data_IF_207521587066
#
_entry.id   IF_207521587066
#
_cell.length_a   1.000
_cell.length_b   1.000
_cell.length_c   1.000
_cell.angle_alpha   90.00
_cell.angle_beta   90.00
_cell.angle_gamma   90.00
#
_symmetry.space_group_name_H-M   'P 1'
#
loop_
_entity.id
_entity.type
_entity.pdbx_description
1 polymer ?
#
# COMPACT_ATOMS: atom_id res chain seq x y z
N UNK A 1 -48.18 -2.47 17.31
CA UNK A 1 -47.73 -3.52 18.06
C UNK A 1 -46.43 -3.53 18.32
N UNK A 2 -46.16 -3.94 19.76
CA UNK A 2 -44.54 -3.69 19.54
C UNK A 2 -44.04 -5.41 18.98
N UNK A 3 -43.25 -4.92 18.12
CA UNK A 3 -42.75 -6.63 17.49
C UNK A 3 -42.28 -7.42 18.67
N UNK A 4 -42.54 -9.12 18.75
CA UNK A 4 -42.21 -9.54 19.64
C UNK A 4 -41.01 -9.86 19.53
N UNK A 5 -40.02 -10.06 20.90
CA UNK A 5 -38.35 -11.11 20.16
C UNK A 5 -38.85 -12.00 19.27
N UNK A 6 -38.25 -12.00 18.54
CA UNK A 6 -37.89 -13.65 17.75
C UNK A 6 -37.67 -15.20 19.17
N UNK A 7 -38.18 -16.32 18.83
CA UNK A 7 -37.90 -17.36 19.35
C UNK A 7 -36.21 -18.13 19.17
N UNK A 8 -35.80 -18.75 20.44
CA UNK A 8 -34.15 -19.08 19.97
C UNK A 8 -34.53 -19.55 18.76
N UNK A 9 -35.14 -20.28 18.36
CA UNK A 9 -35.15 -21.25 17.27
C UNK A 9 -34.77 -20.67 15.88
N UNK A 10 -35.78 -19.56 15.58
CA UNK A 10 -35.61 -18.83 14.63
C UNK A 10 -34.66 -17.83 14.46
N UNK A 11 -33.80 -17.56 16.03
CA UNK A 11 -32.29 -17.11 15.70
C UNK A 11 -31.40 -18.17 14.85
N UNK A 12 -31.94 -19.36 15.65
CA UNK A 12 -30.13 -20.34 15.22
C UNK A 12 -30.65 -20.34 14.12
N UNK A 13 -31.92 -20.61 13.19
CA UNK A 13 -32.01 -20.81 11.89
C UNK A 13 -31.80 -19.36 11.23
N UNK A 14 -32.04 -17.74 11.64
CA UNK A 14 -31.44 -17.21 10.43
C UNK A 14 -29.93 -17.17 10.76
N UNK A 15 -29.33 -17.36 12.09
CA UNK A 15 -27.92 -17.28 12.23
C UNK A 15 -27.01 -18.26 10.73
N UNK A 16 -27.58 -19.60 11.14
CA UNK A 16 -27.72 -20.76 10.23
C UNK A 16 -27.44 -20.47 8.72
N UNK A 17 -28.48 -19.79 8.02
CA UNK A 17 -28.45 -18.94 6.80
C UNK A 17 -27.49 -17.95 6.76
N UNK A 18 -27.01 -16.86 7.57
CA UNK A 18 -26.26 -15.46 7.72
C UNK A 18 -25.26 -16.58 7.31
N UNK A 19 -24.49 -17.45 8.31
CA UNK A 19 -23.42 -18.26 8.27
C UNK A 19 -23.26 -18.33 7.31
N UNK A 20 -23.80 -19.67 6.47
CA UNK A 20 -23.57 -20.10 5.41
C UNK A 20 -23.80 -18.83 3.87
N UNK A 21 -24.13 -17.82 3.90
CA UNK A 21 -24.33 -17.08 2.83
C UNK A 21 -23.19 -16.52 2.98
N UNK A 22 -22.50 -15.99 3.97
CA UNK A 22 -21.55 -15.25 3.96
C UNK A 22 -20.14 -16.21 4.09
N UNK A 23 -19.98 -17.50 3.94
CA UNK A 23 -18.81 -18.48 3.36
C UNK A 23 -18.90 -18.96 2.11
N UNK A 24 -20.38 -19.02 1.90
CA UNK A 24 -20.71 -19.22 0.23
C UNK A 24 -20.17 -17.94 -0.43
N UNK A 25 -20.66 -16.31 -0.44
CA UNK A 25 -19.97 -15.09 -1.02
C UNK A 25 -18.08 -15.37 -0.81
N UNK A 26 -18.13 -15.48 0.12
CA UNK A 26 -16.38 -15.75 0.58
C UNK A 26 -15.82 -16.77 -0.91
N UNK A 27 -16.33 -18.27 -0.59
CA UNK A 27 -15.50 -19.25 -1.00
C UNK A 27 -16.05 -18.92 -2.60
N UNK A 28 -17.27 -18.14 -3.08
CA UNK A 28 -17.80 -17.83 -4.90
C UNK A 28 -16.76 -16.92 -4.95
N UNK A 29 -16.64 -15.59 -4.23
CA UNK A 29 -15.97 -14.39 -5.26
C UNK A 29 -14.33 -14.57 -4.56
N UNK A 30 -13.75 -14.98 -3.80
CA UNK A 30 -12.42 -15.52 -3.67
C UNK A 30 -11.80 -16.78 -4.72
N UNK A 31 -12.43 -17.90 -4.16
CA UNK A 31 -12.20 -19.08 -5.03
C UNK A 31 -12.57 -18.97 -6.48
N UNK A 32 -13.60 -18.04 -7.00
CA UNK A 32 -13.96 -17.94 -8.23
C UNK A 32 -13.14 -17.25 -8.89
N UNK A 33 -12.66 -16.11 -8.18
CA UNK A 33 -11.13 -15.21 -8.73
C UNK A 33 -9.82 -15.93 -9.24
N UNK A 34 -10.01 -16.84 -8.36
CA UNK A 34 -8.71 -17.40 -7.90
C UNK A 34 -8.77 -18.77 -9.13
N UNK A 35 -10.12 -19.13 -9.57
CA UNK A 35 -9.81 -20.23 -10.12
C UNK A 35 -9.81 -19.67 -11.82
N UNK A 36 -10.47 -18.55 -11.68
CA UNK A 36 -10.74 -17.66 -12.86
C UNK A 36 -9.32 -16.97 -13.66
N UNK A 37 -8.54 -16.59 -13.04
CA UNK A 37 -6.75 -16.84 -13.14
C UNK A 37 -6.13 -17.65 -13.40
N UNK A 38 -6.49 -18.46 -12.86
CA UNK A 38 -5.47 -19.58 -12.84
C UNK A 38 -5.45 -20.67 -13.82
N UNK A 39 -7.08 -20.94 -14.17
CA UNK A 39 -7.42 -22.11 -15.43
C UNK A 39 -7.65 -20.99 -16.66
N UNK A 40 -8.09 -19.72 -16.50
CA UNK A 40 -8.61 -19.28 -17.63
C UNK A 40 -8.08 -18.63 -18.23
N UNK A 41 -7.16 -17.29 -17.02
CA UNK A 41 -6.52 -16.37 -17.36
C UNK A 41 -5.23 -16.39 -16.99
N UNK A 42 -4.50 -17.07 -16.89
CA UNK A 42 -3.51 -17.24 -16.00
C UNK A 42 -2.11 -16.67 -17.37
N UNK A 43 -2.40 -17.79 -18.73
CA UNK A 43 -1.52 -17.47 -20.00
C UNK A 43 -1.93 -16.06 -20.61
N UNK A 44 -2.73 -15.94 -20.67
CA UNK A 44 -3.02 -14.23 -21.58
C UNK A 44 -2.25 -13.18 -20.65
N UNK A 45 -2.65 -13.20 -18.72
CA UNK A 45 -1.87 -12.38 -18.16
C UNK A 45 -1.06 -12.49 -17.50
N UNK A 46 0.02 -13.88 -18.14
CA UNK A 46 1.25 -14.00 -18.06
C UNK A 46 1.98 -12.36 -17.65
N UNK A 47 2.20 -11.59 -18.64
CA UNK A 47 2.90 -10.42 -18.35
C UNK A 47 2.12 -9.24 -17.60
N UNK A 48 0.98 -9.80 -17.26
CA UNK A 48 0.73 -9.09 -16.14
C UNK A 48 0.95 -9.14 -14.93
N UNK A 49 1.52 -9.89 -14.44
CA UNK A 49 1.67 -10.53 -13.02
C UNK A 49 2.44 -9.34 -12.18
N UNK A 50 2.39 -8.82 -11.01
CA UNK A 50 3.05 -7.69 -10.43
C UNK A 50 4.01 -8.01 -9.89
N UNK A 51 3.96 -9.89 -8.97
CA UNK A 51 5.04 -9.89 -8.39
C UNK A 51 5.73 -10.78 -8.67
N UNK A 52 6.93 -11.22 -8.81
CA UNK A 52 7.49 -12.73 -9.18
C UNK A 52 6.88 -13.96 -8.08
N UNK A 53 6.86 -15.22 -9.08
CA UNK A 53 6.64 -16.32 -8.32
C UNK A 53 5.18 -15.94 -7.57
N UNK A 54 4.43 -17.28 -7.38
CA UNK A 54 3.04 -17.55 -6.66
C UNK A 54 2.77 -17.40 -4.49
N UNK A 55 2.23 -16.99 -4.55
CA UNK A 55 1.84 -17.11 -2.93
C UNK A 55 2.40 -18.44 -2.38
N UNK A 56 2.78 -18.69 -1.16
CA UNK A 56 3.27 -20.00 -1.08
C UNK A 56 1.83 -21.11 -0.07
N UNK A 57 2.49 -22.29 -0.39
CA UNK A 57 0.63 -22.85 -0.02
C UNK A 57 0.54 -22.90 1.39
N UNK A 58 1.60 -22.62 2.15
CA UNK A 58 1.44 -21.98 3.44
C UNK A 58 0.76 -20.54 4.24
N UNK A 59 1.32 -19.74 3.27
CA UNK A 59 0.28 -18.11 3.64
C UNK A 59 -1.51 -18.65 2.68
N UNK A 60 -1.48 -19.58 1.71
CA UNK A 60 -2.29 -19.28 1.25
C UNK A 60 -3.90 -20.29 2.39
N UNK A 61 -2.68 -20.95 2.84
CA UNK A 61 -4.12 -21.63 3.56
C UNK A 61 -4.03 -20.81 5.20
N UNK A 62 -3.24 -19.83 5.65
CA UNK A 62 -3.11 -19.00 6.53
C UNK A 62 -4.37 -18.36 6.13
N UNK A 63 -4.36 -17.84 4.67
CA UNK A 63 -5.69 -16.21 4.30
C UNK A 63 -6.84 -17.16 4.92
N UNK A 64 -6.78 -18.12 4.10
CA UNK A 64 -8.32 -19.01 4.03
C UNK A 64 -8.82 -19.38 5.19
N UNK A 65 -8.13 -20.09 6.34
CA UNK A 65 -8.50 -19.91 7.77
C UNK A 65 -8.79 -18.70 7.95
N UNK A 66 -8.32 -17.64 7.62
CA UNK A 66 -8.35 -16.56 8.96
C UNK A 66 -9.79 -16.01 7.93
N UNK A 67 -9.54 -16.07 6.74
CA UNK A 67 -10.83 -15.36 6.04
C UNK A 67 -12.31 -16.24 6.30
N UNK A 68 -12.14 -17.47 6.54
CA UNK A 68 -13.26 -17.98 7.16
C UNK A 68 -13.69 -18.03 8.84
N UNK A 69 -12.73 -17.40 9.72
CA UNK A 69 -12.84 -16.91 10.79
C UNK A 69 -13.59 -15.16 10.47
N UNK A 70 -13.24 -14.64 10.03
CA UNK A 70 -13.88 -12.86 9.63
C UNK A 70 -15.27 -13.21 9.12
N UNK A 71 -15.73 -14.33 7.77
CA UNK A 71 -16.64 -14.62 7.33
C UNK A 71 -17.79 -15.35 8.66
N UNK A 72 -17.19 -15.55 9.50
CA UNK A 72 -17.96 -15.74 10.79
C UNK A 72 -18.23 -14.23 11.77
N UNK A 73 -17.27 -13.80 11.51
CA UNK A 73 -17.20 -12.01 12.52
C UNK A 73 -18.51 -11.61 11.60
N UNK A 74 -18.53 -11.74 10.18
CA UNK A 74 -19.55 -10.57 9.36
C UNK A 74 -20.75 -11.63 9.53
N UNK A 75 -21.20 -13.02 9.96
CA UNK A 75 -22.21 -13.12 10.54
C UNK A 75 -22.63 -12.77 11.63
N UNK A 76 -22.17 -12.55 12.45
CA UNK A 76 -22.49 -12.15 13.90
C UNK A 76 -23.27 -11.15 14.02
N UNK A 77 -22.52 -10.21 13.21
CA UNK A 77 -22.81 -8.78 12.53
C UNK A 77 -24.17 -9.26 11.86
N UNK A 78 -24.44 -9.88 10.63
CA UNK A 78 -25.32 -10.27 9.76
C UNK A 78 -26.67 -10.66 10.60
N UNK A 79 -26.24 -11.29 11.84
CA UNK A 79 -27.43 -11.84 12.82
C UNK A 79 -27.69 -10.50 13.72
N UNK A 80 -27.31 -9.19 14.33
CA UNK A 80 -27.68 -8.25 14.79
C UNK A 80 -28.64 -7.50 13.74
N UNK A 81 -28.32 -7.47 12.40
CA UNK A 81 -29.07 -6.95 10.99
C UNK A 81 -30.21 -7.48 10.84
N UNK A 82 -30.56 -8.85 11.30
CA UNK A 82 -31.37 -9.52 10.87
C UNK A 82 -32.69 -9.01 12.19
N UNK A 83 -31.80 -9.36 13.45
CA UNK A 83 -32.92 -8.75 14.28
C UNK A 83 -32.99 -7.53 14.87
N UNK A 84 -32.36 -6.53 14.10
CA UNK A 84 -32.51 -5.04 14.09
C UNK A 84 -33.96 -4.88 12.90
N UNK A 85 -33.91 -5.74 12.36
CA UNK A 85 -35.02 -5.48 10.93
C UNK A 85 -35.95 -6.08 11.59
N UNK A 86 -36.28 -7.39 12.44
CA UNK A 86 -37.29 -7.97 12.82
C UNK A 86 -38.09 -6.89 13.65
N UNK A 87 -37.39 -6.01 14.44
CA UNK A 87 -37.68 -5.18 15.52
C UNK A 87 -37.94 -4.01 15.13
N UNK A 88 -38.00 -3.47 13.34
CA UNK A 88 -38.21 -2.53 12.54
C UNK A 88 -37.39 -1.36 12.69
N UNK A 89 -36.06 -1.55 13.22
CA UNK A 89 -35.26 -0.51 13.59
C UNK A 89 -34.33 -0.32 12.08
N UNK A 90 -34.48 -1.08 10.95
CA UNK A 90 -33.44 -0.65 9.82
C UNK A 90 -35.19 -0.83 9.13
N UNK A 91 -34.21 -0.36 7.53
CA UNK A 91 -35.71 -0.18 6.24
C UNK A 91 -35.48 -0.79 5.32
N UNK A 92 -35.58 -2.04 5.82
CA UNK A 92 -35.02 -3.15 4.76
C UNK A 92 -36.43 -3.95 4.02
N UNK A 93 -36.13 -4.05 2.46
CA UNK A 93 -37.71 -4.10 2.04
C UNK A 93 -37.26 -5.18 1.46
N UNK A 94 -38.44 -6.37 0.77
CA UNK A 94 -38.21 -7.07 -0.36
C UNK A 94 -38.03 -7.17 -1.49
N UNK A 95 -39.42 -6.15 -2.06
CA UNK A 95 -39.90 -6.02 -3.31
C UNK A 95 -38.76 -4.97 -3.77
N UNK A 96 -37.56 -5.33 -5.03
CA UNK A 96 -36.81 -3.93 -5.06
C UNK A 96 -37.89 -3.07 -5.85
N UNK A 97 -38.50 -3.30 -6.19
CA UNK A 97 -39.31 -2.26 -7.12
C UNK A 97 -40.41 -1.22 -6.14
N UNK A 98 -40.63 -1.40 -4.67
CA UNK A 98 -41.46 -0.91 -3.88
C UNK A 98 -41.06 0.84 -3.73
N UNK A 99 -39.68 1.44 -3.88
CA UNK A 99 -39.65 2.15 -3.60
C UNK A 99 -39.09 3.51 -5.18
N UNK A 100 -39.18 2.17 -6.10
CA UNK A 100 -39.01 2.31 -7.57
C UNK A 100 -37.82 1.62 -8.24
N UNK A 101 -37.73 1.80 -9.67
CA UNK A 101 -35.96 1.47 -10.52
C UNK A 101 -35.23 2.05 -10.25
N UNK A 102 -35.38 3.73 -10.08
CA UNK A 102 -34.18 4.66 -10.02
C UNK A 102 -33.69 4.60 -8.40
N UNK A 103 -34.61 4.44 -7.87
CA UNK A 103 -34.44 4.64 -6.19
C UNK A 103 -33.28 3.24 -5.76
N UNK A 104 -34.32 2.25 -6.38
CA UNK A 104 -32.78 0.73 -6.10
C UNK A 104 -31.63 1.07 -6.81
N UNK A 105 -31.64 1.50 -7.91
CA UNK A 105 -30.35 1.80 -8.37
C UNK A 105 -29.35 3.19 -7.53
N UNK A 106 -30.26 4.26 -7.31
CA UNK A 106 -29.16 4.73 -6.60
C UNK A 106 -28.69 4.43 -5.03
N UNK A 107 -29.77 3.65 -4.30
CA UNK A 107 -29.02 3.04 -3.46
C UNK A 107 -28.03 2.15 -3.46
N UNK A 108 -27.71 1.42 -4.17
CA UNK A 108 -26.24 0.84 -4.90
C UNK A 108 -25.47 1.63 -4.75
N UNK A 109 -25.73 2.42 -5.45
CA UNK A 109 -24.31 3.72 -5.47
C UNK A 109 -24.56 4.40 -4.20
N UNK A 110 -24.95 4.39 -3.91
CA UNK A 110 -24.76 5.34 -2.47
C UNK A 110 -24.40 4.52 -1.05
N UNK A 111 -24.57 3.07 -0.98
CA UNK A 111 -24.14 2.08 -0.77
C UNK A 111 -22.46 1.43 -1.03
N UNK A 112 -21.88 2.14 -2.09
CA UNK A 112 -20.93 2.09 -2.93
C UNK A 112 -19.55 3.30 -2.39
N UNK A 113 -21.02 4.42 -3.04
CA UNK A 113 -19.85 5.64 -2.40
C UNK A 113 -19.68 5.48 -1.25
N UNK A 114 -20.28 5.50 -0.33
CA UNK A 114 -20.59 5.72 1.55
C UNK A 114 -19.23 4.35 2.05
N UNK A 115 -19.39 3.54 1.35
CA UNK A 115 -18.33 2.46 1.48
C UNK A 115 -16.73 2.37 1.65
N UNK A 116 -16.79 3.22 0.40
CA UNK A 116 -15.67 3.47 -0.05
C UNK A 116 -15.01 4.90 0.82
N UNK A 117 -15.81 6.02 0.99
CA UNK A 117 -15.85 6.96 2.27
C UNK A 117 -15.26 6.49 3.43
N UNK A 118 -16.28 5.48 4.40
CA UNK A 118 -16.17 4.53 5.66
C UNK A 118 -14.64 4.38 5.64
N UNK A 119 -14.62 3.18 4.30
CA UNK A 119 -13.51 2.25 4.10
C UNK A 119 -11.86 3.41 4.46
N UNK A 120 -11.91 4.67 3.33
CA UNK A 120 -11.07 5.49 2.98
C UNK A 120 -10.06 5.66 4.70
N UNK A 121 -11.07 6.03 5.49
CA UNK A 121 -10.87 6.76 6.67
C UNK A 121 -10.53 6.03 7.72
N UNK A 122 -11.04 4.91 7.96
CA UNK A 122 -11.07 3.71 8.60
C UNK A 122 -9.15 3.14 8.23
N UNK A 123 -9.40 2.75 6.77
CA UNK A 123 -8.14 2.20 6.67
C UNK A 123 -7.15 2.87 6.98
N UNK A 124 -7.17 4.66 6.46
CA UNK A 124 -6.15 5.37 6.99
C UNK A 124 -5.67 5.34 8.25
N UNK A 125 -6.85 5.09 9.40
CA UNK A 125 -7.11 5.32 10.52
C UNK A 125 -5.85 3.85 11.47
N UNK A 126 -6.34 2.61 10.30
CA UNK A 126 -5.88 1.50 11.45
C UNK A 126 -4.32 1.69 10.83
N UNK A 127 -4.12 2.18 9.84
CA UNK A 127 -2.52 2.44 9.40
C UNK A 127 -1.68 3.25 10.53
N UNK A 128 -2.21 3.81 11.28
CA UNK A 128 -1.75 4.42 12.64
C UNK A 128 -0.58 3.82 13.23
N UNK A 129 0.52 3.72 14.23
CA UNK A 129 1.54 2.64 14.10
C UNK A 129 0.86 1.92 15.12
N UNK A 130 0.52 2.31 16.65
CA UNK A 130 -0.54 1.25 17.39
C UNK A 130 -1.59 0.00 16.70
N UNK A 131 -2.04 1.40 16.32
CA UNK A 131 -4.06 0.05 15.11
C UNK A 131 -2.98 -0.69 14.41
N UNK A 132 -2.07 -0.26 13.71
CA UNK A 132 -1.44 -1.14 12.73
C UNK A 132 -1.39 -2.25 13.08
N UNK A 133 -0.09 -2.71 13.93
CA UNK A 133 0.06 -3.73 15.00
C UNK A 133 -0.76 -4.40 15.26
N UNK A 134 -1.99 -4.10 15.89
CA UNK A 134 -3.19 -4.92 16.39
C UNK A 134 -4.03 -5.24 15.80
N UNK A 135 -4.22 -4.40 14.48
CA UNK A 135 -5.55 -4.88 14.15
C UNK A 135 -5.18 -5.28 12.19
N UNK A 136 -4.33 -4.67 11.47
CA UNK A 136 -4.04 -4.58 10.28
C UNK A 136 -2.99 -5.18 9.98
N UNK A 137 -1.58 -5.39 10.44
CA UNK A 137 -0.65 -5.49 10.65
C UNK A 137 -0.57 -7.33 9.81
N UNK A 138 -1.47 -8.44 10.38
CA UNK A 138 -1.95 -9.46 9.61
C UNK A 138 -2.28 -9.52 8.48
N UNK A 139 -2.72 -8.64 8.15
CA UNK A 139 -3.40 -8.43 6.29
C UNK A 139 -2.30 -8.32 5.32
N UNK A 140 -1.47 -7.05 6.21
CA UNK A 140 -0.09 -7.54 5.55
C UNK A 140 0.88 -7.73 5.27
N UNK A 141 0.78 -9.47 6.28
CA UNK A 141 1.48 -10.03 6.18
C UNK A 141 1.78 -11.03 4.85
N UNK A 142 0.63 -11.02 4.17
CA UNK A 142 0.65 -11.52 3.13
C UNK A 142 1.44 -10.51 1.68
N UNK A 143 2.80 -11.11 1.58
CA UNK A 143 3.11 -10.10 0.93
C UNK A 143 3.67 -10.48 -0.61
N UNK A 144 2.92 -11.71 -0.89
CA UNK A 144 2.28 -11.83 -2.56
C UNK A 144 0.87 -11.92 -2.18
N UNK A 145 -0.25 -10.92 -2.20
CA UNK A 145 -1.84 -12.04 -1.87
C UNK A 145 -1.96 -12.62 -2.34
N UNK A 146 -2.76 -13.28 -2.29
CA UNK A 146 -4.09 -13.70 -3.11
C UNK A 146 -5.73 -13.42 -3.20
N UNK A 147 -6.03 -14.20 -3.97
CA UNK A 147 -7.89 -13.38 -4.20
C UNK A 147 -8.20 -14.29 -2.42
N UNK A 148 -7.46 -14.99 -1.56
CA UNK A 148 -8.53 -15.91 -0.36
C UNK A 148 -7.29 -14.63 0.57
N UNK A 149 -7.03 -13.93 0.50
CA UNK A 149 -6.27 -12.49 1.35
C UNK A 149 -7.70 -11.97 1.72
N UNK A 150 -8.68 -11.31 0.67
CA UNK A 150 -9.72 -10.25 1.34
C UNK A 150 -10.00 -10.44 2.04
N UNK A 151 -10.39 -11.25 2.73
CA UNK A 151 -10.44 -11.21 4.15
C UNK A 151 -10.00 -12.03 5.58
N UNK A 152 -8.28 -11.77 4.95
CA UNK A 152 -7.69 -12.11 5.77
C UNK A 152 -7.29 -10.92 6.92
N UNK A 153 -8.38 -10.60 7.80
CA UNK A 153 -8.27 -9.71 9.04
C UNK A 153 -7.94 -10.38 10.41
N UNK A 154 -7.51 -9.30 11.28
CA UNK A 154 -7.60 -9.75 12.16
C UNK A 154 -8.97 -9.18 13.18
N UNK A 155 -9.43 -10.06 14.14
CA UNK A 155 -10.69 -9.18 14.52
C UNK A 155 -10.99 -8.01 15.04
N UNK A 156 -10.22 -7.27 15.25
CA UNK A 156 -10.93 -5.66 15.05
C UNK A 156 -10.87 -5.23 13.93
N UNK A 157 -10.13 -5.61 13.16
CA UNK A 157 -10.22 -4.97 11.48
C UNK A 157 -11.61 -5.14 10.81
N UNK A 158 -11.94 -6.91 11.21
CA UNK A 158 -13.21 -7.35 10.76
C UNK A 158 -14.47 -6.79 11.29
N UNK A 159 -14.40 -6.49 12.52
CA UNK A 159 -15.47 -5.68 12.89
C UNK A 159 -15.61 -4.20 12.32
N UNK A 160 -14.43 -3.81 12.53
CA UNK A 160 -14.83 -2.18 11.72
C UNK A 160 -15.30 -2.28 10.23
N UNK A 161 -14.44 -3.39 9.57
CA UNK A 161 -15.22 -3.25 8.49
C UNK A 161 -16.99 -3.55 8.22
N UNK A 162 -17.22 -4.39 8.95
CA UNK A 162 -18.50 -5.03 9.28
C UNK A 162 -19.29 -4.13 9.64
N UNK A 163 -19.13 -3.08 10.53
CA UNK A 163 -20.00 -2.28 11.32
C UNK A 163 -20.76 -1.20 10.21
N UNK A 164 -19.60 -1.05 8.89
CA UNK A 164 -20.44 0.22 7.95
C UNK A 164 -21.72 -0.85 7.51
N UNK A 165 -21.74 -1.61 7.25
CA UNK A 165 -23.34 -2.20 6.44
C UNK A 165 -24.37 -1.94 7.51
N UNK A 166 -24.72 -2.25 8.55
CA UNK A 166 -25.49 -1.93 9.59
C UNK A 166 -26.08 -0.26 9.57
N UNK A 167 -24.88 0.31 9.62
CA UNK A 167 -24.60 1.72 9.99
C UNK A 167 -25.59 2.44 8.87
N UNK A 168 -24.85 2.23 7.68
CA UNK A 168 -25.71 2.08 6.59
C UNK A 168 -27.53 2.09 6.22
N UNK A 169 -27.77 0.66 6.38
CA UNK A 169 -28.82 0.34 6.48
C UNK A 169 -30.02 1.05 7.85
N UNK A 170 -29.27 1.65 8.76
CA UNK A 170 -30.07 3.01 9.56
C UNK A 170 -30.48 4.04 8.69
N UNK A 171 -30.05 4.66 7.75
CA UNK A 171 -30.10 5.61 7.02
C UNK A 171 -30.74 5.60 5.58
N UNK A 172 -30.82 4.23 5.13
CA UNK A 172 -30.61 4.36 3.66
C UNK A 172 -31.91 3.16 3.67
N UNK A 173 -33.02 3.27 2.73
CA UNK A 173 -33.76 2.58 2.68
C UNK A 173 -33.70 1.14 1.53
N UNK A 174 -33.20 -0.27 1.62
CA UNK A 174 -32.42 -0.62 0.82
C UNK A 174 -33.49 -2.44 0.60
N UNK A 175 -33.22 -2.35 -0.47
CA UNK A 175 -34.19 -4.02 -1.13
C UNK A 175 -33.17 -4.85 -0.56
N UNK A 176 -33.51 -5.96 -0.34
CA UNK A 176 -32.58 -7.36 0.30
C UNK A 176 -31.64 -7.36 -1.31
N UNK A 177 -32.33 -7.52 -2.35
CA UNK A 177 -31.89 -7.53 -3.51
C UNK A 177 -30.55 -6.39 -3.57
N UNK A 178 -30.67 -5.32 -3.45
CA UNK A 178 -29.79 -4.40 -3.53
C UNK A 178 -28.59 -4.73 -2.24
N UNK A 179 -29.20 -4.88 -1.13
CA UNK A 179 -27.75 -5.27 -0.45
C UNK A 179 -26.96 -6.45 -0.25
N UNK A 180 -27.71 -7.46 -1.17
CA UNK A 180 -27.25 -8.93 -1.75
C UNK A 180 -26.05 -8.31 -2.64
N UNK A 181 -26.16 -7.48 -3.94
CA UNK A 181 -25.94 -6.70 -4.92
C UNK A 181 -24.08 -6.14 -4.53
N UNK A 182 -24.84 -5.17 -3.80
CA UNK A 182 -23.45 -4.87 -3.05
C UNK A 182 -22.79 -5.64 -2.43
N UNK A 183 -23.13 -6.13 -1.14
CA UNK A 183 -21.90 -6.95 -0.45
C UNK A 183 -21.16 -8.36 -1.47
N UNK A 184 -21.87 -8.58 -2.72
CA UNK A 184 -21.41 -9.32 -3.62
C UNK A 184 -20.19 -8.81 -3.91
N UNK A 185 -20.81 -7.28 -4.83
CA UNK A 185 -19.33 -6.43 -5.36
C UNK A 185 -18.58 -6.28 -4.41
N UNK A 186 -19.11 -5.88 -3.52
CA UNK A 186 -17.79 -5.61 -1.83
C UNK A 186 -16.81 -6.83 -2.48
N UNK A 187 -17.29 -8.23 -1.91
CA UNK A 187 -16.12 -9.04 -1.90
C UNK A 187 -16.00 -9.40 -3.67
N UNK A 188 -16.14 -9.35 -4.69
CA UNK A 188 -15.85 -9.62 -6.17
C UNK A 188 -14.32 -8.32 -6.48
N UNK A 189 -14.66 -7.59 -5.67
CA UNK A 189 -13.99 -6.19 -5.78
C UNK A 189 -12.52 -6.19 -4.72
N UNK A 190 -12.69 -6.83 -3.95
CA UNK A 190 -11.55 -7.10 -2.60
C UNK A 190 -11.12 -8.67 -3.07
N UNK A 191 -11.13 -9.15 -3.95
CA UNK A 191 -10.74 -10.39 -4.36
C UNK A 191 -9.66 -10.54 -5.70
N UNK A 192 -10.26 -8.97 -6.36
CA UNK A 192 -9.77 -8.64 -7.67
C UNK A 192 -8.49 -8.18 -7.39
N UNK A 193 -8.47 -7.13 -6.43
CA UNK A 193 -7.49 -6.84 -5.45
C UNK A 193 -6.58 -7.20 -4.93
N UNK A 194 -6.93 -8.54 -4.37
CA UNK A 194 -5.73 -9.58 -4.01
C UNK A 194 -5.51 -10.18 -5.55
N UNK A 195 -5.55 -10.26 -6.36
CA UNK A 195 -5.78 -11.38 -6.99
C UNK A 195 -4.30 -11.73 -8.18
N UNK A 196 -3.19 -10.27 -7.61
CA UNK A 196 -1.80 -10.56 -7.83
C UNK A 196 -1.37 -10.25 -9.40
N UNK A 197 -2.54 -9.93 -10.28
CA UNK A 197 -2.32 -9.69 -11.82
C UNK A 197 -3.24 -8.21 -12.00
N UNK A 198 -2.69 -7.69 -13.03
CA UNK A 198 -3.34 -6.03 -13.55
C UNK A 198 -3.93 -6.87 -14.29
N UNK A 199 -5.81 -6.87 -14.04
CA UNK A 199 -6.47 -7.21 -14.69
C UNK A 199 -6.91 -5.73 -15.55
N UNK A 200 -7.19 -4.56 -15.13
CA UNK A 200 -7.39 -3.77 -15.59
C UNK A 200 -7.24 -3.39 -16.89
N UNK A 201 -7.36 -2.87 -18.21
CA UNK A 201 -7.17 -2.25 -19.47
C UNK A 201 -6.38 -0.61 -19.06
N UNK A 202 -5.33 -1.01 -20.10
CA UNK A 202 -4.68 0.54 -19.86
C UNK A 202 -5.41 1.33 -21.33
N UNK A 203 -5.18 2.73 -20.90
CA UNK A 203 -5.52 4.09 -21.72
C UNK A 203 -4.42 3.75 -22.65
N UNK A 204 -4.14 4.82 -24.07
CA UNK A 204 -3.28 4.85 -25.39
C UNK A 204 -1.96 5.50 -24.14
N UNK A 205 -2.29 6.01 -23.09
CA UNK A 205 -0.89 7.25 -22.66
C UNK A 205 -0.61 5.88 -21.24
N UNK A 206 -0.70 4.79 -21.29
CA UNK A 206 0.01 3.76 -20.37
C UNK A 206 -0.72 4.14 -19.02
N UNK A 207 -1.48 4.89 -18.25
CA UNK A 207 -2.40 5.09 -17.26
C UNK A 207 -3.47 4.25 -17.26
N UNK A 208 -4.16 3.58 -16.36
CA UNK A 208 -5.51 3.11 -16.43
C UNK A 208 -6.62 3.90 -17.16
N UNK A 209 -7.17 2.70 -17.75
CA UNK A 209 -8.44 3.29 -18.78
C UNK A 209 -9.34 4.25 -18.22
N UNK A 210 -10.09 3.76 -16.54
CA UNK A 210 -10.51 4.16 -15.66
C UNK A 210 -9.75 4.85 -14.60
N UNK A 211 -9.31 5.76 -14.76
CA UNK A 211 -7.89 6.34 -13.88
C UNK A 211 -8.56 6.80 -12.20
N UNK A 212 -9.70 6.41 -12.15
CA UNK A 212 -10.97 6.87 -11.19
C UNK A 212 -10.86 5.82 -9.98
N UNK A 213 -11.08 4.92 -10.88
CA UNK A 213 -10.93 3.36 -10.12
C UNK A 213 -9.49 3.11 -9.22
N UNK A 214 -9.87 2.32 -8.12
CA UNK A 214 -8.16 1.86 -7.77
C UNK A 214 -8.10 0.16 -8.56
N UNK A 215 -6.65 0.03 -8.64
CA UNK A 215 -6.57 -1.42 -9.47
C UNK A 215 -5.61 -2.09 -8.39
N UNK A 216 -5.67 -3.51 -9.03
CA UNK A 216 -4.84 -4.27 -8.49
C UNK A 216 -3.54 -3.89 -7.82
N UNK A 217 -2.99 -3.14 -9.26
CA UNK A 217 -1.30 -2.31 -8.89
C UNK A 217 -1.16 -1.65 -7.58
N UNK A 218 -2.59 -0.63 -7.61
CA UNK A 218 -2.68 -0.01 -6.70
C UNK A 218 -2.57 -0.33 -5.56
N UNK A 219 -3.72 -1.34 -5.43
CA UNK A 219 -3.71 -1.95 -3.91
C UNK A 219 -2.32 -2.71 -3.68
N UNK A 220 -1.53 -3.51 -4.59
CA UNK A 220 -0.26 -4.33 -4.29
C UNK A 220 0.46 -3.14 -3.66
N UNK A 221 0.65 -1.92 -4.58
CA UNK A 221 1.46 -0.97 -3.50
C UNK A 221 1.22 -0.35 -1.91
N UNK A 222 0.21 -0.21 -1.75
CA UNK A 222 -0.69 -0.54 -1.15
C UNK A 222 0.56 -1.89 0.56
N UNK A 223 -0.34 -2.48 -0.31
CA UNK A 223 0.83 -3.76 0.59
C UNK A 223 1.86 -3.53 0.83
N UNK A 224 3.24 -3.20 -0.23
CA UNK A 224 4.27 -3.11 -0.27
C UNK A 224 4.76 -1.82 0.30
N UNK A 225 3.79 -0.51 0.68
CA UNK A 225 3.82 0.69 1.42
C UNK A 225 3.73 1.08 2.33
N UNK A 226 2.15 0.43 2.42
CA UNK A 226 0.95 1.26 2.86
C UNK A 226 0.80 2.26 3.76
N UNK A 227 1.72 2.90 3.62
CA UNK A 227 1.66 4.77 3.65
C UNK A 227 0.83 5.67 3.07
N UNK A 228 0.45 4.93 1.58
CA UNK A 228 -0.40 5.26 0.32
C UNK A 228 -1.19 4.41 -0.14
N UNK A 229 -2.24 4.70 -0.57
CA UNK A 229 -2.91 3.88 -1.52
C UNK A 229 -4.45 3.52 -0.50
N UNK A 230 -4.99 4.32 0.33
CA UNK A 230 -5.75 3.56 1.19
C UNK A 230 -7.83 3.60 0.65
N UNK A 231 -7.73 3.85 -0.56
CA UNK A 231 -9.01 3.71 -1.33
C UNK A 231 -9.32 2.53 -1.50
N UNK A 232 -10.20 1.88 -1.33
CA UNK A 232 -11.34 0.77 -1.79
C UNK A 232 -11.60 0.74 -3.61
N UNK A 233 -12.94 1.34 -3.95
CA UNK A 233 -13.29 1.32 -5.18
C UNK A 233 -12.39 2.60 -6.20
N UNK A 234 -12.46 3.13 -5.74
CA UNK A 234 -12.34 4.81 -5.96
C UNK A 234 -10.80 5.14 -5.34
N UNK A 235 -10.09 6.10 -6.31
CA UNK A 235 -8.87 6.73 -5.94
C UNK A 235 -9.17 8.07 -5.33
N UNK A 236 -10.02 8.33 -5.59
CA UNK A 236 -10.52 10.30 -5.09
C UNK A 236 -10.32 10.96 -3.92
N UNK A 237 -10.54 10.02 -2.94
CA UNK A 237 -9.82 10.27 -1.67
C UNK A 237 -8.52 9.98 -1.06
N UNK A 238 -7.42 9.49 -2.25
CA UNK A 238 -6.15 9.22 -2.46
C UNK A 238 -5.76 10.62 -2.73
N UNK A 239 -6.21 11.03 -4.27
CA UNK A 239 -6.10 11.92 -5.13
C UNK A 239 -6.20 13.40 -3.73
N UNK A 240 -7.25 13.53 -3.51
CA UNK A 240 -7.92 14.54 -2.56
C UNK A 240 -6.71 14.78 -1.24
N UNK A 241 -6.53 13.77 -0.79
CA UNK A 241 -5.82 13.70 0.64
C UNK A 241 -4.27 13.91 0.37
N UNK A 242 -3.66 13.77 -0.77
CA UNK A 242 -2.19 13.45 -1.42
C UNK A 242 -1.87 12.40 -1.07
N UNK A 243 -2.38 11.01 -0.92
CA UNK A 243 -2.18 9.69 -0.49
C UNK A 243 -1.99 9.26 -1.13
N UNK A 244 -1.87 9.64 -2.93
CA UNK A 244 -1.80 8.22 -3.72
C UNK A 244 -0.29 8.15 -4.10
N UNK A 245 0.19 7.30 -4.16
CA UNK A 245 1.51 6.59 -3.98
C UNK A 245 1.57 7.30 -5.48
N UNK A 246 3.38 7.82 -5.77
CA UNK A 246 4.33 9.27 -6.51
C UNK A 246 4.47 8.06 -7.86
N UNK A 247 4.79 6.72 -7.98
CA UNK A 247 5.10 5.64 -8.79
C UNK A 247 3.69 4.88 -9.32
N UNK A 248 2.62 5.60 -9.02
CA UNK A 248 1.06 4.31 -9.34
C UNK A 248 1.11 3.93 -10.64
N UNK A 249 1.14 5.42 -11.44
CA UNK A 249 1.42 5.39 -12.43
C UNK A 249 2.28 4.61 -13.66
N UNK A 250 2.99 4.65 -12.95
CA UNK A 250 4.44 3.79 -13.65
C UNK A 250 4.21 2.43 -13.16
N UNK A 251 3.97 2.01 -12.28
CA UNK A 251 3.82 0.68 -11.83
C UNK A 251 2.92 -0.14 -12.43
N UNK A 252 1.29 0.61 -12.36
CA UNK A 252 0.54 0.04 -13.43
C UNK A 252 0.82 -0.25 -14.88
N UNK A 253 1.43 0.87 -15.32
CA UNK A 253 2.17 0.51 -16.94
C UNK A 253 3.11 -0.04 -16.76
N UNK A 254 3.63 -0.48 -16.29
CA UNK A 254 4.99 -1.67 -15.94
C UNK A 254 4.43 -3.19 -15.67
N UNK A 255 3.35 -3.00 -14.96
CA UNK A 255 2.07 -4.25 -14.84
C UNK A 255 1.37 -4.55 -15.90
N UNK A 256 0.84 -3.60 -17.05
CA UNK A 256 -0.16 -3.68 -17.43
C UNK A 256 0.59 -4.06 -18.99
N UNK A 257 1.75 -3.98 -19.26
CA UNK A 257 2.66 -5.06 -20.43
C UNK A 257 2.98 -3.85 -21.28
N UNK A 258 3.52 -2.89 -20.83
CA UNK A 258 4.54 -1.38 -21.27
C UNK A 258 5.89 -2.04 -21.43
N UNK A 259 6.24 -2.44 -22.28
CA UNK A 259 7.77 -2.65 -22.25
C UNK A 259 8.70 -1.28 -22.48
N UNK A 260 7.87 -0.23 -23.12
CA UNK A 260 7.97 1.09 -23.42
C UNK A 260 8.78 1.83 -22.14
N UNK A 261 8.85 1.48 -21.07
CA UNK A 261 9.11 1.98 -20.15
C UNK A 261 10.81 2.53 -20.26
N UNK A 262 11.27 1.37 -20.98
CA UNK A 262 13.23 1.97 -21.75
C UNK A 262 12.59 3.01 -22.84
N UNK A 263 11.64 2.75 -23.22
CA UNK A 263 11.64 4.04 -24.66
C UNK A 263 11.51 5.38 -23.74
N UNK A 264 10.60 5.51 -23.04
CA UNK A 264 10.38 6.44 -22.18
C UNK A 264 11.87 7.78 -21.18
N UNK A 265 12.20 5.97 -20.44
CA UNK A 265 13.14 6.26 -19.73
C UNK A 265 14.45 6.99 -20.60
N UNK A 266 14.51 6.11 -21.95
CA UNK A 266 15.60 6.90 -22.73
C UNK A 266 15.53 7.96 -23.26
N UNK A 267 14.30 8.62 -23.62
CA UNK A 267 13.93 9.68 -24.01
C UNK A 267 13.59 11.09 -22.79
N UNK A 268 13.44 10.93 -21.55
CA UNK A 268 13.93 11.43 -20.50
C UNK A 268 15.35 11.57 -20.49
N UNK A 269 16.24 10.50 -20.54
CA UNK A 269 17.72 10.88 -20.46
C UNK A 269 18.17 11.42 -21.76
N UNK A 270 17.54 11.08 -22.67
CA UNK A 270 18.17 11.84 -24.24
C UNK A 270 17.18 14.05 -24.57
N UNK A 271 16.67 13.76 -23.43
CA UNK A 271 16.16 15.43 -23.58
C UNK A 271 17.06 16.00 -22.49
N UNK A 272 17.41 15.07 -21.87
CA UNK A 272 18.72 16.24 -20.66
C UNK A 272 19.75 15.90 -21.14
N UNK A 273 20.45 14.58 -22.03
CA UNK A 273 21.89 15.36 -22.69
C UNK A 273 21.55 16.15 -23.07
N UNK A 274 20.43 16.74 -23.85
CA UNK A 274 20.16 17.81 -25.22
C UNK A 274 20.31 19.47 -24.57
N UNK A 275 20.00 19.30 -23.54
CA UNK A 275 19.62 20.67 -22.92
C UNK A 275 21.28 20.82 -22.33
N UNK A 276 22.12 21.03 -23.26
CA UNK A 276 23.21 22.09 -23.08
C UNK A 276 22.47 23.51 -23.44
N UNK A 277 22.28 24.25 -22.14
CA UNK A 277 21.77 25.86 -22.60
C UNK A 277 23.40 26.18 -23.11
N UNK A 278 23.07 26.84 -24.44
CA UNK A 278 24.33 28.13 -24.63
C UNK A 278 24.82 29.23 -23.53
N UNK A 279 26.24 28.99 -23.17
CA UNK A 279 26.84 30.28 -22.71
C UNK A 279 26.44 31.50 -23.48
N UNK A 280 25.83 32.02 -22.94
CA UNK A 280 25.61 33.90 -23.44
C UNK A 280 26.33 34.54 -22.16
N UNK A 281 27.26 35.28 -22.82
CA UNK A 281 27.59 36.30 -21.44
C UNK A 281 26.98 37.70 -21.91
N UNK A 282 26.47 37.44 -20.52
CA UNK A 282 26.02 39.26 -20.34
C UNK A 282 26.98 40.09 -19.47
N UNK A 283 27.62 40.76 -20.59
CA UNK A 283 28.75 42.51 -20.27
C UNK A 283 27.20 43.37 -19.55
N UNK A 284 27.89 44.05 -18.32
CA UNK A 284 27.32 45.50 -18.28
C UNK A 284 26.58 45.70 -17.69
N UNK A 285 25.79 46.43 -16.75
CA UNK A 285 25.54 47.58 -16.18
C UNK A 285 26.55 48.39 -14.59
N UNK A 286 27.06 49.34 -14.64
CA UNK A 286 27.64 50.26 -13.92
C UNK A 286 27.12 51.47 -12.77
N UNK A 287 27.63 51.36 -11.71
CA UNK A 287 26.93 52.58 -10.87
C UNK A 287 25.59 52.32 -9.47
N UNK A 288 26.25 52.79 -8.32
CA UNK A 288 27.12 53.59 -7.73
C UNK A 288 27.07 53.13 -6.25
N UNK A 289 27.58 52.71 -5.48
CA UNK A 289 27.28 52.87 -3.91
C UNK A 289 28.20 52.26 -3.14
N UNK A 290 29.58 52.69 -2.66
CA UNK A 290 30.33 52.43 -2.24
C UNK A 290 29.95 52.44 -0.79
N UNK A 291 30.55 51.43 0.29
CA UNK A 291 30.68 51.53 1.68
C UNK A 291 30.81 49.65 1.81
N UNK A 292 32.78 50.19 2.75
CA UNK A 292 32.77 48.91 3.43
C UNK A 292 33.23 47.72 3.06
N UNK A 293 34.15 47.56 2.96
CA UNK A 293 35.01 46.45 2.82
C UNK A 293 34.89 45.21 3.84
N UNK A 294 34.73 43.69 3.82
CA UNK A 294 34.80 43.20 4.82
C UNK A 294 34.16 41.56 3.34
N UNK A 295 35.94 41.25 3.05
CA UNK A 295 35.72 40.22 2.15
C UNK A 295 35.92 38.71 3.19
N UNK A 296 34.57 38.42 3.40
CA UNK A 296 34.39 36.86 3.67
C UNK A 296 34.33 35.68 2.65
N UNK A 297 35.68 34.95 2.42
CA UNK A 297 36.09 34.23 1.61
C UNK A 297 35.00 33.09 1.87
N UNK A 298 33.57 33.13 1.44
CA UNK A 298 33.20 32.12 1.08
C UNK A 298 33.55 30.81 0.53
N UNK A 299 35.00 29.99 1.42
CA UNK A 299 34.65 28.65 1.21
C UNK A 299 33.42 27.82 0.66
N UNK A 300 33.80 27.59 -0.21
CA UNK A 300 32.94 26.45 -0.88
C UNK A 300 33.12 25.37 0.29
N UNK A 301 32.37 24.76 1.35
CA UNK A 301 32.46 24.06 2.65
C UNK A 301 32.44 22.59 1.50
N UNK A 302 33.35 21.96 1.36
CA UNK A 302 32.95 20.52 0.78
C UNK A 302 32.52 19.95 1.91
N UNK A 303 31.26 19.68 1.88
CA UNK A 303 30.32 18.65 2.65
C UNK A 303 31.24 17.62 3.44
N UNK A 304 31.48 17.34 4.29
CA UNK A 304 32.46 15.74 4.42
C UNK A 304 31.96 14.83 3.54
N UNK A 305 32.61 14.00 3.27
CA UNK A 305 31.96 12.61 2.83
C UNK A 305 31.12 11.69 3.89
N UNK A 306 31.14 11.82 5.41
CA UNK A 306 30.26 11.66 6.16
C UNK A 306 28.92 12.16 5.84
N UNK A 307 29.07 13.68 6.57
CA UNK A 307 27.94 14.61 6.37
C UNK A 307 27.20 14.03 5.09
N UNK A 308 27.59 13.56 3.77
CA UNK A 308 27.09 13.44 2.81
C UNK A 308 25.75 12.58 2.64
N UNK A 309 26.53 11.16 3.32
CA UNK A 309 25.85 10.46 3.85
C UNK A 309 25.09 9.68 5.05
N UNK A 310 25.33 10.73 6.05
CA UNK A 310 24.76 10.65 7.62
C UNK A 310 22.91 11.27 7.23
N UNK A 311 22.22 10.68 8.59
CA UNK A 311 20.97 10.91 8.61
C UNK A 311 19.93 9.76 7.87
N UNK A 312 18.76 9.78 7.99
CA UNK A 312 17.58 9.10 7.79
C UNK A 312 17.34 9.04 6.10
N UNK A 313 17.33 7.71 5.51
CA UNK A 313 17.54 6.82 4.04
C UNK A 313 16.50 6.34 4.23
N UNK A 314 15.29 6.33 3.41
CA UNK A 314 14.65 5.61 2.84
C UNK A 314 14.93 4.52 1.62
N UNK A 315 14.57 3.42 1.70
CA UNK A 315 14.97 2.35 0.84
C UNK A 315 13.83 2.88 -0.64
N UNK A 316 14.31 1.70 -1.91
CA UNK A 316 13.89 1.39 -2.89
C UNK A 316 12.19 1.71 -2.71
N UNK A 317 11.25 2.44 -3.00
CA UNK A 317 9.88 1.86 -2.91
C UNK A 317 9.79 2.46 -1.18
N UNK A 318 10.28 3.13 -0.29
CA UNK A 318 9.58 3.15 1.30
C UNK A 318 9.62 2.10 1.93
N UNK A 319 10.07 1.43 1.52
CA UNK A 319 9.52 -0.31 2.58
C UNK A 319 10.45 -0.39 4.00
N UNK A 320 11.32 0.32 4.29
CA UNK A 320 12.25 0.98 5.46
C UNK A 320 12.91 2.52 5.69
N UNK A 321 13.12 2.51 6.66
CA UNK A 321 13.99 3.82 6.81
C UNK A 321 15.17 3.08 7.46
N UNK A 322 16.48 3.66 7.34
CA UNK A 322 17.60 3.52 8.09
C UNK A 322 18.54 4.91 8.22
N UNK A 323 19.07 5.18 9.31
CA UNK A 323 19.57 5.83 10.03
C UNK A 323 20.84 5.81 10.14
N UNK A 324 21.92 6.80 9.03
CA UNK A 324 23.37 5.98 8.98
C UNK A 324 24.14 7.21 9.82
N UNK A 325 24.90 6.69 10.63
CA UNK A 325 25.78 6.97 11.49
C UNK A 325 27.22 6.59 11.99
N UNK A 326 27.86 7.43 12.22
CA UNK A 326 29.27 6.54 12.65
C UNK A 326 29.08 5.41 13.58
N UNK A 327 30.03 4.06 13.22
CA UNK A 327 29.74 3.10 14.04
C UNK A 327 30.36 3.18 15.60
N UNK A 328 29.58 3.07 16.43
CA UNK A 328 29.69 3.40 17.88
C UNK A 328 30.81 2.18 18.58
N UNK A 329 31.10 1.48 17.78
CA UNK A 329 32.60 0.53 18.43
C UNK A 329 33.71 1.31 17.48
N UNK A 330 33.81 1.88 16.19
CA UNK A 330 34.64 2.56 16.07
C UNK A 330 34.39 3.60 15.39
N UNK A 331 34.76 5.03 15.30
CA UNK A 331 34.30 6.01 14.77
C UNK A 331 34.64 6.25 13.61
N UNK A 332 35.44 5.92 12.57
CA UNK A 332 36.02 6.13 11.46
C UNK A 332 35.22 4.66 10.44
N UNK A 333 34.35 4.03 10.98
CA UNK A 333 33.38 3.21 9.88
C UNK A 333 31.91 3.86 10.17
N UNK A 334 31.42 3.77 9.14
CA UNK A 334 29.73 4.13 9.36
C UNK A 334 29.14 2.57 9.12
N UNK A 335 27.97 3.36 9.90
CA UNK A 335 27.03 1.95 10.37
C UNK A 335 25.50 2.42 9.86
N UNK A 336 24.86 1.72 10.28
CA UNK A 336 22.82 2.02 10.08
C UNK A 336 22.59 1.26 10.35
N UNK A 337 21.66 1.78 11.41
CA UNK A 337 20.18 1.47 12.03
C UNK A 337 19.30 1.73 12.01
N UNK A 338 18.42 -0.18 11.25
CA UNK A 338 17.00 0.46 11.13
C UNK A 338 16.29 1.53 11.85
N UNK A 339 15.70 2.19 11.44
CA UNK A 339 14.29 3.24 12.59
C UNK A 339 13.17 2.89 12.14
N UNK A 340 12.50 2.61 11.06
CA UNK A 340 11.37 1.84 10.45
C UNK A 340 11.53 1.10 9.56
N UNK A 341 10.25 -0.03 9.42
CA UNK A 341 10.33 -0.61 8.83
C UNK A 341 8.44 -0.90 8.38
N UNK A 342 8.04 -1.33 7.00
CA UNK A 342 6.69 -1.86 6.82
C UNK A 342 6.46 -2.53 6.91
N UNK A 343 7.62 -4.29 6.67
CA UNK A 343 7.16 -5.31 7.04
C UNK A 343 6.56 -5.52 7.98
N UNK A 344 5.83 -6.30 8.56
CA UNK A 344 4.77 -6.74 10.02
C UNK A 344 6.43 -7.68 10.75
N UNK A 345 7.15 -9.07 9.99
CA UNK A 345 7.45 -9.45 10.71
C UNK A 345 9.10 -8.87 11.67
N UNK A 346 9.33 -7.59 10.78
CA UNK A 346 10.35 -6.87 11.31
C UNK A 346 9.67 -5.78 12.94
N UNK A 347 8.56 -5.50 12.71
CA UNK A 347 8.15 -4.85 13.81
C UNK A 347 8.31 -5.87 15.03
N UNK A 348 7.66 -7.41 15.21
CA UNK A 348 7.36 -8.20 16.19
C UNK A 348 8.54 -8.49 17.22
N UNK A 349 10.01 -8.12 16.46
CA UNK A 349 11.09 -8.99 17.34
C UNK A 349 12.06 -7.48 17.58
N UNK A 350 11.36 -6.73 17.74
CA UNK A 350 12.28 -4.76 18.16
C UNK A 350 13.06 -5.24 17.23
N UNK A 351 13.24 -5.91 15.87
CA UNK A 351 14.23 -5.70 14.69
C UNK A 351 14.39 -4.23 14.39
N UNK A 352 13.65 -3.36 14.40
CA UNK A 352 13.89 -1.90 14.50
C UNK A 352 14.84 -1.17 14.93
N UNK A 353 15.51 -2.58 15.74
CA UNK A 353 17.15 -1.73 16.78
C UNK A 353 18.37 -2.50 16.18
N UNK A 354 17.93 -2.80 14.78
CA UNK A 354 19.09 -3.86 14.22
C UNK A 354 19.62 -3.03 13.51
N UNK A 355 21.31 -3.44 13.67
CA UNK A 355 22.32 -2.72 12.78
C UNK A 355 22.07 -3.24 11.04
N UNK A 356 21.46 -2.17 10.14
CA UNK A 356 21.34 -3.01 8.97
C UNK A 356 22.42 -2.90 8.15
N UNK A 357 23.19 -1.76 8.75
CA UNK A 357 24.43 -1.69 7.57
C UNK A 357 25.62 -1.52 8.13
N UNK A 358 26.69 -2.36 8.39
CA UNK A 358 27.95 -2.52 8.85
C UNK A 358 29.53 -2.44 8.36
N UNK A 359 30.04 -1.93 8.90
CA UNK A 359 31.34 -1.24 8.86
C UNK A 359 31.59 -0.76 7.66
N UNK A 360 31.31 -0.06 6.93
CA UNK A 360 31.70 0.97 6.47
C UNK A 360 32.92 1.87 6.37
N UNK A 361 33.74 1.38 5.09
CA UNK A 361 34.77 2.87 4.87
C UNK A 361 35.32 3.53 4.19
N UNK A 362 35.56 4.76 3.88
CA UNK A 362 35.52 5.43 3.06
C UNK A 362 36.72 5.23 1.92
N UNK A 363 36.82 4.67 0.60
CA UNK A 363 38.05 4.75 -0.03
C UNK A 363 38.19 6.18 -0.71
N UNK A 364 37.90 7.09 -0.56
CA UNK A 364 38.43 8.06 -1.85
C UNK A 364 37.13 8.48 -2.63
N UNK A 365 36.69 7.68 -3.02
CA UNK A 365 35.25 7.81 -3.95
C UNK A 365 33.72 7.26 -3.55
N UNK A 366 34.01 5.93 -2.96
CA UNK A 366 32.85 5.12 -2.29
C UNK A 366 33.06 4.74 -0.86
N UNK A 367 32.08 4.67 -0.01
CA UNK A 367 32.11 3.59 1.28
C UNK A 367 31.70 2.17 0.55
N UNK A 368 32.85 1.36 0.95
CA UNK A 368 33.53 -0.09 0.74
C UNK A 368 33.94 -0.89 2.05
N UNK A 369 33.49 -2.01 1.72
CA UNK A 369 33.75 -3.12 2.29
C UNK A 369 32.76 -3.34 3.81
N UNK A 370 31.63 -2.56 3.66
CA UNK A 370 30.72 -2.51 4.46
C UNK A 370 29.51 -4.08 3.87
N UNK A 371 28.89 -4.36 4.98
CA UNK A 371 27.72 -5.45 5.30
C UNK A 371 26.34 -5.14 5.32
N UNK A 372 25.33 -5.39 4.40
CA UNK A 372 23.88 -5.18 4.38
C UNK A 372 23.36 -6.37 5.04
N UNK A 373 23.03 -6.63 6.17
CA UNK A 373 21.66 -7.35 6.62
C UNK A 373 20.02 -7.39 6.22
N UNK A 374 19.88 -8.06 5.48
CA UNK A 374 18.34 -8.58 5.25
C UNK A 374 17.44 -8.44 6.32
N UNK A 375 16.96 -7.75 6.39
CA UNK A 375 16.39 -7.46 8.02
C UNK A 375 15.44 -8.62 8.51
N UNK A 376 15.08 -9.64 7.50
CA UNK A 376 13.82 -10.41 7.93
C UNK A 376 14.45 -11.98 8.14
N UNK A 377 15.17 -11.89 6.86
CA UNK A 377 15.80 -13.46 6.79
C UNK A 377 17.32 -13.65 7.46
N UNK A 378 17.86 -12.55 8.26
CA UNK A 378 19.29 -12.47 8.64
C UNK A 378 20.70 -12.62 7.52
N UNK A 379 20.03 -12.60 6.36
CA UNK A 379 21.38 -12.75 5.28
C UNK A 379 22.10 -11.70 5.04
N UNK A 380 23.23 -11.94 4.95
CA UNK A 380 24.27 -10.67 5.05
C UNK A 380 24.84 -11.02 3.48
N UNK A 381 24.83 -9.21 3.04
CA UNK A 381 25.37 -9.30 1.57
C UNK A 381 26.63 -8.39 1.87
N UNK A 382 27.80 -8.33 1.11
CA UNK A 382 28.96 -7.48 0.95
C UNK A 382 27.81 -6.45 0.31
N UNK A 383 28.57 -5.40 0.78
CA UNK A 383 28.11 -3.72 0.05
C UNK A 383 29.17 -3.15 -0.40
N UNK A 384 28.46 -1.79 -1.06
CA UNK A 384 29.18 -0.35 -1.25
C UNK A 384 28.12 0.61 -1.43
N UNK A 385 28.27 1.73 -1.06
CA UNK A 385 27.47 3.06 -0.52
C UNK A 385 27.91 4.00 -1.31
N UNK A 386 27.07 4.82 -2.71
CA UNK A 386 27.96 6.03 -2.93
C UNK A 386 26.78 7.16 -3.34
N UNK A 387 27.22 8.18 -2.93
CA UNK A 387 26.37 9.11 -2.99
C UNK A 387 26.34 9.45 -4.24
N UNK A 388 24.90 10.22 -5.01
CA UNK A 388 24.38 10.14 -6.25
C UNK A 388 23.78 11.82 -6.54
N UNK A 389 23.28 12.09 -5.57
CA UNK A 389 22.75 13.58 -5.27
C UNK A 389 22.67 13.98 -3.99
N UNK A 390 22.30 15.11 -3.86
CA UNK A 390 22.22 15.61 -2.60
C UNK A 390 21.38 14.73 -1.52
N UNK A 391 20.43 13.97 -2.01
CA UNK A 391 19.06 13.45 -1.61
C UNK A 391 19.28 12.04 -2.44
N UNK A 392 19.99 11.59 -3.21
CA UNK A 392 19.86 9.94 -3.13
C UNK A 392 21.67 9.30 -3.21
N UNK A 393 21.17 7.96 -2.61
CA UNK A 393 22.19 7.29 -2.24
C UNK A 393 22.31 6.13 -3.31
N UNK A 394 23.40 5.79 -4.02
CA UNK A 394 23.16 4.18 -4.40
C UNK A 394 23.67 3.01 -3.28
N UNK A 395 22.90 2.09 -3.01
CA UNK A 395 23.36 1.29 -2.49
C UNK A 395 23.27 -0.21 -3.46
N UNK A 396 24.75 -0.90 -2.81
CA UNK A 396 24.89 -2.07 -4.38
C UNK A 396 24.80 -3.02 -3.27
N UNK A 397 24.26 -4.18 -2.83
CA UNK A 397 24.49 -5.47 -2.40
C UNK A 397 25.08 -6.30 -3.41
N UNK A 398 25.99 -6.87 -3.05
CA UNK A 398 26.40 -8.22 -4.07
C UNK A 398 27.03 -10.13 -3.15
N UNK A 399 25.92 -10.85 -4.09
CA UNK A 399 26.37 -12.22 -3.38
C UNK A 399 27.48 -12.47 -4.13
N UNK A 400 28.44 -13.66 -3.51
CA UNK A 400 29.80 -14.21 -3.55
C UNK A 400 30.50 -13.29 -4.74
N UNK A 401 30.21 -11.82 -4.92
CA UNK A 401 31.28 -10.51 -5.34
C UNK A 401 30.69 -11.12 -7.13
N UNK A 402 29.85 -12.10 -7.59
CA UNK A 402 29.44 -12.61 -8.76
C UNK A 402 28.14 -11.43 -9.07
N UNK A 403 26.90 -11.54 -8.45
CA UNK A 403 25.66 -10.95 -8.51
C UNK A 403 25.51 -9.75 -7.54
N UNK A 404 25.36 -8.74 -8.34
CA UNK A 404 25.21 -7.53 -7.02
C UNK A 404 24.19 -6.58 -8.05
N UNK A 405 23.06 -6.17 -7.31
CA UNK A 405 21.98 -5.50 -7.33
C UNK A 405 21.95 -3.84 -6.86
N UNK A 406 21.45 -3.18 -7.38
CA UNK A 406 21.63 -2.05 -7.13
C UNK A 406 20.01 -1.49 -6.77
N UNK A 407 20.45 -0.51 -5.73
CA UNK A 407 19.14 0.15 -4.81
C UNK A 407 19.21 1.83 -4.97
N UNK A 408 18.29 2.44 -5.00
CA UNK A 408 18.60 3.87 -5.16
C UNK A 408 17.46 4.30 -3.36
N UNK A 409 18.22 4.79 -2.71
CA UNK A 409 18.30 5.20 -1.56
C UNK A 409 17.43 6.70 -1.36
N UNK A 410 16.52 7.28 -0.82
CA UNK A 410 16.43 8.48 -0.91
C UNK A 410 16.32 9.22 0.71
N UNK A 411 16.46 10.45 0.51
CA UNK A 411 16.66 10.99 1.69
C UNK A 411 15.28 11.31 2.11
N UNK A 412 15.39 11.18 3.56
CA UNK A 412 13.84 11.25 3.87
C UNK A 412 12.94 12.68 4.01
N UNK A 413 13.91 13.46 4.41
CA UNK A 413 13.53 14.78 4.13
C UNK A 413 13.60 15.77 2.91
N UNK A 414 13.77 15.17 1.78
CA UNK A 414 13.34 15.18 0.82
C UNK A 414 12.10 14.69 -0.14
N UNK A 415 11.53 13.96 0.52
CA UNK A 415 10.33 13.31 0.25
C UNK A 415 8.97 14.44 0.19
N UNK A 416 8.25 13.59 -0.70
CA UNK A 416 6.95 15.46 -0.24
C UNK A 416 6.10 14.90 0.69
N UNK A 417 6.08 15.89 1.36
CA UNK A 417 5.99 16.30 2.68
C UNK A 417 5.51 14.45 3.54
N UNK A 418 6.14 13.87 4.31
CA UNK A 418 6.55 13.64 5.78
C UNK A 418 5.78 14.93 6.50
N UNK A 419 4.47 14.76 6.60
CA UNK A 419 3.89 15.41 7.56
C UNK A 419 4.67 14.84 9.21
N UNK A 420 5.69 16.61 10.01
CA UNK A 420 6.28 16.43 10.64
C UNK A 420 5.61 15.85 12.09
N UNK A 421 6.16 14.55 12.14
CA UNK A 421 5.52 14.29 13.26
C UNK A 421 6.15 14.78 14.78
N UNK A 422 4.97 15.62 15.23
CA UNK A 422 5.09 16.74 16.50
C UNK A 422 5.00 15.50 17.25
N UNK A 423 5.73 15.33 18.00
CA UNK A 423 6.80 14.97 18.88
C UNK A 423 5.97 16.17 19.82
N UNK A 424 4.72 15.95 20.85
CA UNK A 424 4.64 16.20 21.70
C UNK A 424 3.26 15.16 22.38
#
# INVERSE_FOLDING_TARGET
MNPSLPDTAAVLEAARAILFVDIARYLIGAGGIFLAINLVLRNPLKHRKIRPGSPSSLQMRSEILTSIRTATIFATVGVTIWLADHLGLLQIYSDPAHLGWAWFAISIILLVVLHDTWFYWIHRLIHRRTLFQRMHSHHHRSQNPSPFSAYSFNMGEAILNALYFPLALVIIPVSELAAFIFTAHMMMVNAVHHCGYEIYPKSQSGKPLLDWLTTTTHHDLHHANGRWNFGFYFTFWDRIMGTEHPEYHQRFSEAAGTSDANKSANKLKRIDNNRELPKISALLFILLGSFGTFHSTNSSAQTSPLEAISGMWASNGYSIVVDIEPCKSNYSLVCGSLVWAWSPDLIQDEAWKRLILKGFHYDGNRWVNGKIIHPVSNQVYRATIRPDTQDTLIIEGCVAFVLCEKQTWRRLSSLPHVIKTNTD
#
